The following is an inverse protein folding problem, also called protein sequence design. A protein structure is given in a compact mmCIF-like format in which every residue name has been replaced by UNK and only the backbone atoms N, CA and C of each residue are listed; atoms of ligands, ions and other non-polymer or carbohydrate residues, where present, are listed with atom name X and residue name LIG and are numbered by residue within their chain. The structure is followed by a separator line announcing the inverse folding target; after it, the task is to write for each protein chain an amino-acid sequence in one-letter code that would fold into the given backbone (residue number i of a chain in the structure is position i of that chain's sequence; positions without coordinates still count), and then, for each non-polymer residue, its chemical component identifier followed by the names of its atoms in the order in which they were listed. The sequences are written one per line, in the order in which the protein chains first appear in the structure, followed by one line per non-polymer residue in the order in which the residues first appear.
data_IF_965428094091
#
_entry.id   IF_965428094091
#
_cell.length_a   1.000
_cell.length_b   1.000
_cell.length_c   1.000
_cell.angle_alpha   90.00
_cell.angle_beta   90.00
_cell.angle_gamma   90.00
#
_symmetry.space_group_name_H-M   'P 1'
#
loop_
_entity.id
_entity.type
_entity.pdbx_description
1 polymer ?
#
# COMPACT_ATOMS: atom_id res chain seq x y z
N UNK A 1 0.56 19.39 -5.35
CA UNK A 1 0.93 17.13 -5.72
C UNK A 1 2.51 18.03 -5.88
N UNK A 2 3.21 17.22 -5.38
CA UNK A 2 4.96 17.24 -5.13
C UNK A 2 5.37 16.77 -6.39
N UNK A 3 6.34 17.46 -7.44
CA UNK A 3 6.47 17.38 -8.80
C UNK A 3 7.33 16.08 -8.80
N UNK A 4 7.81 15.86 -7.95
CA UNK A 4 8.84 14.38 -7.05
C UNK A 4 7.65 13.44 -7.70
N UNK A 5 6.58 13.28 -7.12
CA UNK A 5 5.34 12.20 -7.05
C UNK A 5 5.37 12.00 -8.36
N UNK A 6 4.83 12.79 -9.68
CA UNK A 6 4.57 12.66 -10.79
C UNK A 6 5.70 12.22 -11.75
N UNK A 7 6.87 12.69 -11.62
CA UNK A 7 7.72 12.02 -11.95
C UNK A 7 8.10 10.81 -12.08
N UNK A 8 7.81 10.43 -10.75
CA UNK A 8 8.46 9.22 -10.62
C UNK A 8 7.25 7.78 -11.04
N UNK A 9 5.89 8.36 -11.19
CA UNK A 9 4.98 8.01 -11.40
C UNK A 9 4.36 7.66 -13.28
N UNK A 10 4.89 8.91 -14.17
CA UNK A 10 5.25 9.16 -15.06
C UNK A 10 6.11 8.29 -15.64
N UNK A 11 7.18 8.14 -15.08
CA UNK A 11 8.79 7.31 -15.33
C UNK A 11 8.40 5.76 -15.65
N UNK A 12 7.66 5.12 -14.11
CA UNK A 12 6.80 4.25 -14.25
C UNK A 12 6.07 3.62 -15.07
N UNK A 13 5.05 4.24 -15.02
CA UNK A 13 4.31 4.38 -16.40
C UNK A 13 4.71 4.10 -17.76
N UNK A 14 5.67 5.07 -18.13
CA UNK A 14 6.66 4.49 -18.97
C UNK A 14 7.18 3.24 -19.59
N UNK A 15 7.53 2.88 -18.29
CA UNK A 15 8.31 1.83 -17.97
C UNK A 15 8.14 0.19 -18.21
N UNK A 16 6.90 0.39 -18.73
CA UNK A 16 5.96 -0.67 -18.51
C UNK A 16 5.73 -1.64 -19.64
N UNK A 17 6.13 -2.71 -20.29
CA UNK A 17 6.52 -3.55 -21.55
C UNK A 17 5.50 -3.26 -21.97
N UNK A 18 4.14 -2.99 -22.16
CA UNK A 18 3.01 -2.66 -22.87
C UNK A 18 3.04 -1.43 -23.50
N UNK A 19 3.36 -0.40 -22.62
CA UNK A 19 3.66 0.69 -23.23
C UNK A 19 4.77 1.05 -23.85
N UNK A 20 5.88 0.49 -23.79
CA UNK A 20 7.19 0.21 -24.50
C UNK A 20 6.98 -0.08 -25.80
N UNK A 21 6.11 -0.93 -25.77
CA UNK A 21 5.89 -2.05 -27.36
C UNK A 21 4.81 -1.12 -27.94
N UNK A 22 3.80 -0.38 -27.60
CA UNK A 22 2.99 0.79 -27.82
C UNK A 22 3.70 1.52 -28.79
N UNK A 23 5.18 2.25 -28.19
CA UNK A 23 5.96 3.28 -28.78
C UNK A 23 6.55 3.11 -29.74
N UNK A 24 7.20 1.28 -29.58
CA UNK A 24 8.11 0.69 -30.47
C UNK A 24 7.33 0.18 -31.85
N UNK A 25 5.83 -0.03 -32.07
CA UNK A 25 5.27 -0.12 -33.01
C UNK A 25 4.69 1.06 -33.77
N UNK A 26 5.05 2.58 -32.95
CA UNK A 26 4.18 3.53 -33.48
C UNK A 26 2.91 3.95 -33.04
N UNK A 27 2.00 3.15 -31.81
CA UNK A 27 0.96 3.58 -31.82
C UNK A 27 1.31 4.35 -30.60
N UNK A 28 1.93 5.67 -30.90
CA UNK A 28 2.46 6.79 -29.60
C UNK A 28 1.30 7.31 -29.06
N UNK A 29 0.60 7.20 -29.63
CA UNK A 29 -1.09 8.11 -28.85
C UNK A 29 -1.77 7.04 -28.33
N UNK A 30 -1.87 5.82 -28.31
CA UNK A 30 -2.21 4.78 -27.46
C UNK A 30 -1.31 4.80 -26.26
N UNK A 31 0.17 5.02 -26.44
CA UNK A 31 1.25 4.72 -25.40
C UNK A 31 0.53 5.48 -24.23
N UNK A 32 1.02 7.12 -24.53
CA UNK A 32 0.58 8.28 -24.47
C UNK A 32 -0.86 8.16 -22.99
N UNK A 33 -1.83 7.75 -23.53
CA UNK A 33 -3.33 7.84 -23.17
C UNK A 33 -3.56 6.71 -22.22
N UNK A 34 -2.72 5.35 -22.29
CA UNK A 34 -2.27 4.17 -21.41
C UNK A 34 -1.31 4.21 -20.30
N UNK A 35 -0.46 5.42 -20.07
CA UNK A 35 0.62 6.23 -19.51
C UNK A 35 -0.42 7.14 -18.34
N UNK A 36 -1.00 7.81 -19.37
CA UNK A 36 -1.85 9.18 -18.80
C UNK A 36 -2.88 8.46 -17.67
N UNK A 37 -3.89 7.13 -17.87
CA UNK A 37 -4.93 6.79 -17.54
C UNK A 37 -4.28 5.70 -15.95
N UNK A 38 -2.82 5.12 -16.25
CA UNK A 38 -1.97 5.03 -15.07
C UNK A 38 -1.51 5.70 -14.22
N UNK A 39 -1.16 6.81 -14.24
CA UNK A 39 -0.80 7.84 -13.47
C UNK A 39 -1.91 8.47 -12.53
N UNK A 40 -2.84 8.73 -13.54
CA UNK A 40 -4.23 9.20 -12.91
C UNK A 40 -4.74 7.99 -11.89
N UNK A 41 -4.86 6.72 -12.17
CA UNK A 41 -5.19 5.61 -11.15
C UNK A 41 -4.34 5.43 -10.28
N UNK A 42 -3.06 5.67 -9.92
CA UNK A 42 -1.90 5.44 -9.13
C UNK A 42 -1.85 6.91 -8.18
N UNK A 43 -2.57 7.94 -8.59
CA UNK A 43 -2.46 9.44 -8.25
C UNK A 43 -3.75 9.31 -7.55
N UNK A 44 -4.66 8.98 -8.09
CA UNK A 44 -6.04 7.66 -7.17
C UNK A 44 -6.25 7.43 -5.76
N UNK A 45 -5.39 6.34 -5.63
CA UNK A 45 -4.98 5.66 -5.04
C UNK A 45 -3.85 6.37 -3.80
N UNK A 46 -3.06 6.82 -4.18
CA UNK A 46 -2.29 7.81 -3.27
C UNK A 46 -2.67 9.02 -2.54
N UNK A 47 -3.94 9.52 -3.45
CA UNK A 47 -5.24 10.43 -2.47
C UNK A 47 -5.61 9.65 -1.26
N UNK A 48 -6.05 8.69 -2.18
CA UNK A 48 -7.03 7.51 -0.76
C UNK A 48 -6.15 7.29 0.10
N UNK A 49 -4.60 7.17 0.22
CA UNK A 49 -3.87 7.05 1.21
C UNK A 49 -3.68 7.34 2.18
N UNK A 50 -3.75 8.85 1.38
CA UNK A 50 -3.40 10.28 2.48
C UNK A 50 -4.70 10.19 3.24
N UNK A 51 -5.98 10.09 2.82
CA UNK A 51 -7.39 10.35 3.63
C UNK A 51 -7.71 9.34 4.30
N UNK A 52 -7.35 8.31 3.63
CA UNK A 52 -7.79 7.02 4.89
C UNK A 52 -7.30 6.82 6.04
N UNK A 53 -7.59 6.54 7.47
CA UNK A 53 -7.04 6.50 8.70
C UNK A 53 -6.08 5.21 8.67
N UNK A 54 -6.98 4.20 8.36
CA UNK A 54 -5.95 2.78 8.36
C UNK A 54 -5.40 2.52 6.86
N UNK A 55 -5.22 3.48 5.79
CA UNK A 55 -4.37 3.25 4.64
C UNK A 55 -3.06 2.71 5.01
N UNK A 56 -2.15 1.25 4.68
CA UNK A 56 -0.98 0.90 5.14
C UNK A 56 -0.80 0.49 4.33
N UNK A 57 0.83 0.06 4.50
CA UNK A 57 1.45 -0.51 2.69
C UNK A 57 2.13 -2.14 4.30
N UNK A 58 1.92 -3.19 3.32
CA UNK A 58 2.48 -4.47 3.77
C UNK A 58 3.36 -5.00 2.69
N UNK A 59 4.58 -5.38 3.53
CA UNK A 59 5.74 -6.22 2.29
C UNK A 59 6.13 -7.32 3.17
N UNK A 60 6.17 -7.90 2.56
CA UNK A 60 6.55 -9.74 2.98
C UNK A 60 7.41 -10.14 1.73
N UNK A 61 7.55 -11.68 2.08
CA UNK A 61 8.46 -12.66 0.87
C UNK A 61 7.04 -12.89 -0.22
N UNK A 62 5.47 -13.11 0.24
CA UNK A 62 4.60 -12.97 -1.00
C UNK A 62 4.66 -11.30 -1.80
N UNK A 63 5.72 -10.21 -1.95
CA UNK A 63 5.17 -8.95 -2.07
C UNK A 63 4.75 -8.29 -1.25
N UNK A 64 4.62 -6.45 -2.15
CA UNK A 64 3.87 -5.35 -1.92
C UNK A 64 2.68 -5.20 -1.73
N UNK A 65 2.14 -4.79 -0.86
CA UNK A 65 1.14 -4.62 -1.07
C UNK A 65 0.27 -3.43 0.08
N UNK A 66 -0.67 -2.40 -1.13
CA UNK A 66 -1.51 -1.06 -0.67
C UNK A 66 -2.63 -1.32 -0.03
N UNK A 67 -2.89 -1.30 1.07
CA UNK A 67 -3.87 -1.42 1.73
C UNK A 67 -5.08 -0.01 1.85
N UNK A 68 -5.94 -0.07 0.66
CA UNK A 68 -7.13 0.87 1.19
C UNK A 68 -8.44 0.90 1.96
N UNK A 69 -8.31 0.31 2.91
CA UNK A 69 -9.99 0.14 3.10
C UNK A 69 -9.74 -1.03 2.33
N UNK A 70 -11.23 -1.20 1.34
CA UNK A 70 -11.88 -2.29 0.83
C UNK A 70 -10.47 -2.54 -0.72
N UNK A 71 -10.02 -1.72 -0.80
CA UNK A 71 -9.14 -1.92 -2.24
C UNK A 71 -7.52 -2.43 -1.73
N UNK A 72 -7.28 -3.26 -2.55
CA UNK A 72 -6.12 -3.97 -1.85
C UNK A 72 -4.87 -3.47 -3.21
N UNK A 73 -4.12 -2.74 -3.46
CA UNK A 73 -3.35 -3.03 -4.43
C UNK A 73 -1.78 -3.47 -4.33
N UNK A 74 -1.73 -4.49 -5.23
CA UNK A 74 -0.84 -5.38 -5.17
C UNK A 74 0.30 -5.42 -6.14
N UNK A 75 1.68 -6.01 -5.89
CA UNK A 75 2.52 -6.55 -6.93
C UNK A 75 3.68 -7.39 -5.72
N UNK A 76 3.94 -8.35 -6.79
CA UNK A 76 4.95 -9.34 -6.71
C UNK A 76 6.10 -8.91 -6.76
N UNK A 77 6.55 -7.48 -5.68
CA UNK A 77 7.80 -7.08 -5.73
C UNK A 77 8.36 -6.11 -4.50
N UNK A 78 9.44 -6.54 -3.86
CA UNK A 78 9.54 -5.44 -3.24
C UNK A 78 9.32 -4.01 -3.07
N UNK A 79 9.21 -3.07 -1.64
CA UNK A 79 8.43 -2.01 -1.70
C UNK A 79 9.67 -1.31 -2.66
N UNK A 80 10.94 -0.99 -2.53
CA UNK A 80 12.28 -0.69 -3.42
C UNK A 80 11.73 -0.70 -5.19
N UNK A 81 11.06 -1.77 -5.54
CA UNK A 81 10.27 -2.02 -6.97
C UNK A 81 8.79 -1.79 -7.20
N UNK A 82 8.14 -1.43 -6.00
CA UNK A 82 7.20 -0.86 -5.98
C UNK A 82 6.69 0.61 -6.11
N UNK A 83 6.91 1.24 -6.88
CA UNK A 83 6.96 3.19 -6.55
C UNK A 83 6.06 3.47 -5.87
N UNK A 84 4.53 3.13 -6.34
CA UNK A 84 2.88 3.32 -5.45
C UNK A 84 3.43 3.18 -4.15
N UNK A 85 3.72 1.84 -3.45
CA UNK A 85 3.37 1.69 -2.36
C UNK A 85 5.18 2.74 -1.63
N UNK A 86 6.13 3.03 -2.35
CA UNK A 86 7.69 3.80 -1.59
C UNK A 86 7.23 5.17 -1.57
N UNK A 87 6.31 5.72 -2.72
CA UNK A 87 5.28 6.84 -2.51
C UNK A 87 4.39 6.99 -1.71
N UNK A 88 4.01 6.39 -1.71
CA UNK A 88 2.77 6.26 0.05
C UNK A 88 3.50 6.32 1.37
N UNK A 89 4.43 5.12 1.08
CA UNK A 89 5.15 5.32 2.81
C UNK A 89 6.19 6.98 2.91
N UNK A 90 6.82 7.36 1.55
CA UNK A 90 7.22 8.83 1.22
C UNK A 90 6.33 9.79 1.67
N UNK A 91 5.10 9.82 1.72
CA UNK A 91 3.82 10.72 2.44
C UNK A 91 3.05 10.39 3.64
N UNK A 92 4.05 9.67 4.22
CA UNK A 92 3.37 9.12 5.52
C UNK A 92 2.84 8.25 5.75
N UNK A 93 2.17 7.39 4.98
CA UNK A 93 1.59 5.96 5.10
C UNK A 93 1.91 4.98 5.80
N UNK A 94 1.79 4.41 6.92
CA UNK A 94 2.08 3.52 7.72
C UNK A 94 2.91 2.26 7.04
N UNK A 95 4.20 2.14 7.36
CA UNK A 95 4.44 1.01 6.58
C UNK A 95 5.11 -0.43 7.51
N UNK A 96 4.46 -1.59 7.63
CA UNK A 96 4.97 -3.02 8.20
C UNK A 96 5.30 -4.08 7.49
N UNK A 97 6.71 -3.85 7.94
CA UNK A 97 7.47 -5.00 7.78
C UNK A 97 7.20 -5.86 7.80
N UNK A 98 6.93 -7.48 7.57
CA UNK A 98 6.65 -9.14 7.87
C UNK A 98 7.63 -9.63 7.94
N UNK A 99 8.67 -9.22 6.53
CA UNK A 99 9.39 -10.18 6.42
C UNK A 99 10.10 -10.90 7.54
N UNK A 100 10.84 -10.14 8.49
CA UNK A 100 11.16 -11.02 10.06
C UNK A 100 10.35 -11.51 10.87
N UNK A 101 8.90 -11.63 10.54
CA UNK A 101 7.96 -12.57 11.05
C UNK A 101 8.37 -14.26 10.61
N UNK A 102 8.29 -14.82 11.47
CA UNK A 102 8.80 -16.24 11.87
C UNK A 102 7.35 -17.20 11.63
N UNK A 103 6.53 -16.83 12.28
CA UNK A 103 5.29 -17.67 12.53
C UNK A 103 4.59 -16.80 11.65
N UNK A 104 3.94 -17.07 10.79
CA UNK A 104 3.77 -16.86 9.32
C UNK A 104 2.23 -17.63 9.45
N UNK A 105 1.31 -18.07 10.16
CA UNK A 105 0.57 -18.87 10.81
C UNK A 105 -0.14 -18.19 11.23
N UNK A 106 0.39 -17.83 12.36
CA UNK A 106 -0.50 -16.79 13.37
C UNK A 106 -0.10 -15.27 12.92
N UNK A 107 0.61 -15.11 12.26
CA UNK A 107 0.39 -14.17 11.17
C UNK A 107 -1.06 -14.04 10.06
N UNK A 108 -1.35 -15.28 9.87
CA UNK A 108 -2.41 -15.05 8.40
C UNK A 108 -3.63 -15.38 9.11
N UNK A 109 -3.87 -15.62 10.56
CA UNK A 109 -4.85 -15.66 11.36
C UNK A 109 -4.59 -14.21 12.14
N UNK A 110 -4.28 -13.20 12.08
CA UNK A 110 -4.75 -11.76 12.39
C UNK A 110 -5.57 -11.39 12.05
N UNK A 111 -6.49 -10.39 12.95
CA UNK A 111 -7.75 -9.76 12.27
C UNK A 111 -7.73 -9.09 11.25
N UNK A 112 -8.84 -8.41 10.72
CA UNK A 112 -8.79 -7.60 9.28
C UNK A 112 -8.28 -6.21 10.29
N UNK A 113 -7.94 -5.14 9.13
CA UNK A 113 -7.84 -3.61 9.56
C UNK A 113 -9.22 -3.24 9.26
N UNK A 114 -9.98 -2.62 10.53
CA UNK A 114 -11.21 -1.77 9.68
C UNK A 114 -11.39 -0.72 8.58
N UNK A 115 -12.15 -0.65 7.95
CA UNK A 115 -11.99 0.17 6.79
C UNK A 115 -11.71 2.11 7.05
N UNK A 116 -12.47 1.79 8.08
CA UNK A 116 -12.93 3.55 8.26
C UNK A 116 -12.26 3.83 9.92
N UNK A 117 -11.57 3.19 10.72
CA UNK A 117 -11.44 3.54 12.53
C UNK A 117 -12.03 2.74 13.12
N UNK A 118 -13.40 2.22 12.43
CA UNK A 118 -14.83 2.01 13.82
C UNK A 118 -13.54 0.60 14.02
N UNK A 119 -13.99 0.16 15.41
CA UNK A 119 -13.89 -0.76 15.47
C UNK A 119 -14.87 -1.94 16.07
N UNK A 120 -15.35 -2.52 14.36
CA UNK A 120 -16.34 -3.84 14.58
C UNK A 120 -16.24 -4.97 15.52
N UNK A 121 -16.44 -4.62 17.10
CA UNK A 121 -16.11 -5.22 18.06
C UNK A 121 -17.61 -5.86 18.70
N UNK A 122 -18.11 -6.68 17.15
CA UNK A 122 -19.19 -8.26 17.28
C UNK A 122 -18.48 -9.52 18.55
N UNK A 123 -19.10 -9.90 18.91
CA UNK A 123 -18.47 -10.91 19.71
C UNK A 123 -18.27 -12.31 18.79
N UNK A 124 -16.80 -12.80 18.84
CA UNK A 124 -16.52 -14.12 18.06
C UNK A 124 -16.97 -14.32 16.83
N UNK A 125 -16.44 -14.07 16.01
CA UNK A 125 -16.75 -14.82 14.66
C UNK A 125 -14.86 -14.77 13.94
N UNK A 126 -15.10 -15.29 12.76
CA UNK A 126 -14.44 -15.06 11.36
C UNK A 126 -14.45 -14.27 10.52
N UNK A 127 -14.16 -12.64 11.00
CA UNK A 127 -14.65 -11.66 10.56
C UNK A 127 -14.25 -10.54 11.34
N UNK A 128 -13.75 -10.42 12.46
CA UNK A 128 -13.99 -9.51 13.40
C UNK A 128 -12.40 -8.80 12.92
N UNK A 129 -12.88 -6.90 12.68
CA UNK A 129 -11.96 -6.42 11.97
C UNK A 129 -11.29 -5.24 13.47
N UNK A 130 -10.27 -4.62 13.21
CA UNK A 130 -9.68 -4.17 14.51
C UNK A 130 -9.01 -2.53 14.02
N UNK A 131 -9.05 -1.34 14.75
CA UNK A 131 -8.19 -0.55 14.48
C UNK A 131 -6.28 -0.82 14.03
N UNK A 132 -5.98 -0.02 12.77
CA UNK A 132 -4.37 0.10 12.29
C UNK A 132 -3.49 0.17 13.58
N UNK A 133 -3.75 0.71 14.54
CA UNK A 133 -3.00 0.85 15.97
C UNK A 133 -3.05 -0.64 16.51
N UNK A 134 -4.48 -1.01 16.77
CA UNK A 134 -4.11 -2.99 17.07
C UNK A 134 -3.53 -3.71 16.56
N UNK A 135 -3.67 -3.38 14.85
CA UNK A 135 -3.44 -4.53 14.25
C UNK A 135 -1.42 -4.45 14.15
N UNK A 136 -1.27 -3.11 14.44
CA UNK A 136 0.10 -3.06 14.44
C UNK A 136 0.65 -3.59 15.93
N UNK A 137 0.73 -3.59 17.09
CA UNK A 137 0.63 -3.93 18.26
C UNK A 137 0.56 -5.71 17.85
N UNK A 138 -0.32 -6.33 17.57
CA UNK A 138 -0.29 -7.68 17.26
C UNK A 138 0.59 -7.95 16.18
N UNK A 139 0.77 -7.12 15.06
CA UNK A 139 2.06 -7.67 13.94
C UNK A 139 3.46 -7.41 14.49
N UNK A 140 3.80 -6.51 15.53
CA UNK A 140 5.01 -5.85 16.12
C UNK A 140 5.28 -7.18 17.05
N UNK A 141 4.06 -8.42 17.84
CA UNK A 141 4.12 -9.24 18.72
C UNK A 141 4.62 -10.22 17.83
N UNK A 142 4.59 -10.47 16.28
CA UNK A 142 4.67 -11.37 15.95
C UNK A 142 6.30 -11.10 15.28
N UNK A 143 6.92 -9.94 15.49
CA UNK A 143 8.01 -9.64 14.68
C UNK A 143 8.41 -8.85 13.94
N UNK A 144 7.36 -8.28 13.39
CA UNK A 144 7.44 -7.20 12.44
C UNK A 144 7.85 -5.54 12.62
N UNK A 145 8.30 -4.98 11.60
CA UNK A 145 9.00 -3.50 12.24
C UNK A 145 8.45 -2.57 11.16
N UNK A 146 7.78 -1.32 11.98
CA UNK A 146 6.71 -0.68 11.38
C UNK A 146 7.77 0.90 11.13
N UNK A 147 7.52 1.42 9.91
CA UNK A 147 7.61 2.89 10.06
C UNK A 147 6.38 3.87 9.50
N UNK A 148 6.66 5.03 9.95
CA UNK A 148 5.81 6.07 10.00
C UNK A 148 4.33 5.31 11.24
N UNK A 149 4.95 4.56 12.02
CA UNK A 149 3.94 4.72 13.27
C UNK A 149 2.76 5.69 13.80
N UNK A 150 1.54 5.40 13.05
CA UNK A 150 0.57 6.19 13.31
C UNK A 150 0.62 6.04 15.11
N UNK A 151 0.83 5.51 15.86
CA UNK A 151 0.56 5.32 17.64
C UNK A 151 1.36 6.78 18.00
N UNK A 152 2.15 7.07 17.14
CA UNK A 152 3.47 8.41 17.45
C UNK A 152 2.70 9.74 17.54
N UNK A 153 1.78 9.41 16.34
CA UNK A 153 1.18 10.95 16.23
C UNK A 153 0.26 10.72 16.78
N UNK A 154 -0.44 10.25 17.88
CA UNK A 154 -1.21 10.58 18.44
C UNK A 154 -1.07 11.56 20.54
N UNK A 155 0.09 11.54 20.35
CA UNK A 155 1.02 12.41 21.99
C UNK A 155 0.68 13.81 21.74
N UNK A 156 0.09 14.42 20.87
CA UNK A 156 0.14 16.22 21.11
C UNK A 156 -1.41 16.61 21.29
#
# INVERSE_FOLDING_TARGET
MQTGVLRVLRATAASWWRHKELRRTGQTGQAQRRERETVLRDLGYLKQAALLPNAHVICGEGGTFLHLGWTTVSTFAPIKRFPLAALAVAQGTPFIDIRPVTDVIAFANLPRVARDGSDDSEPSGPGRSVSLTTYIDMAEQLGASITNDPRLCRST
#
